data_IF_040876516472
#
_entry.id   IF_040876516472
#
_cell.length_a   1.000
_cell.length_b   1.000
_cell.length_c   1.000
_cell.angle_alpha   90.00
_cell.angle_beta   90.00
_cell.angle_gamma   90.00
#
_symmetry.space_group_name_H-M   'P 1'
#
loop_
_entity.id
_entity.type
_entity.pdbx_description
1 polymer ?
#
# COMPACT_ATOMS: atom_id res chain seq x y z
N UNK A 1 -36.96 -17.31 29.84
CA UNK A 1 -37.29 -16.98 28.53
C UNK A 1 -35.95 -17.31 28.22
N UNK A 2 -35.93 -18.82 27.11
CA UNK A 2 -35.33 -19.04 26.88
C UNK A 2 -35.42 -19.37 25.05
N UNK A 3 -34.46 -18.31 24.46
CA UNK A 3 -34.03 -18.73 23.12
C UNK A 3 -33.56 -20.43 22.11
N UNK A 4 -34.94 -20.76 21.83
CA UNK A 4 -34.40 -21.89 21.36
C UNK A 4 -33.32 -21.99 20.20
N UNK A 5 -32.77 -22.91 20.23
CA UNK A 5 -31.62 -23.65 19.92
C UNK A 5 -31.53 -23.02 17.98
N UNK A 6 -32.72 -23.17 17.58
CA UNK A 6 -32.88 -23.22 16.20
C UNK A 6 -33.19 -21.62 15.53
N UNK A 7 -33.12 -21.19 16.59
CA UNK A 7 -32.95 -19.70 15.80
C UNK A 7 -31.58 -19.31 15.92
N UNK A 8 -30.76 -19.21 16.70
CA UNK A 8 -29.05 -19.02 16.30
C UNK A 8 -28.49 -19.77 15.05
N UNK A 9 -29.09 -21.25 14.83
CA UNK A 9 -28.63 -21.82 13.75
C UNK A 9 -29.17 -21.20 12.39
N UNK A 10 -30.24 -20.86 11.96
CA UNK A 10 -30.77 -19.98 11.53
C UNK A 10 -30.37 -18.49 10.85
N UNK A 11 -30.09 -18.24 11.99
CA UNK A 11 -28.77 -16.92 12.06
C UNK A 11 -27.72 -16.87 11.36
N UNK A 12 -27.07 -18.04 12.11
CA UNK A 12 -25.60 -18.08 11.02
C UNK A 12 -26.13 -18.74 10.02
N UNK A 13 -26.52 -19.41 9.69
CA UNK A 13 -26.83 -19.74 8.54
C UNK A 13 -27.38 -18.88 7.57
N UNK A 14 -28.15 -17.65 7.52
CA UNK A 14 -28.35 -17.06 6.68
C UNK A 14 -27.17 -15.95 6.68
N UNK A 15 -26.61 -15.87 7.83
CA UNK A 15 -25.17 -15.01 7.49
C UNK A 15 -24.12 -15.54 6.31
N UNK A 16 -24.23 -16.88 6.57
CA UNK A 16 -22.84 -17.73 5.71
C UNK A 16 -23.51 -17.42 4.32
N UNK A 17 -25.15 -17.28 3.77
CA UNK A 17 -25.36 -17.23 2.78
C UNK A 17 -25.51 -16.12 2.23
N UNK A 18 -25.44 -14.52 2.89
CA UNK A 18 -25.54 -13.61 2.22
C UNK A 18 -23.71 -13.06 2.13
N UNK A 19 -22.87 -13.66 2.82
CA UNK A 19 -21.30 -13.49 2.48
C UNK A 19 -20.56 -14.24 1.64
N UNK A 20 -21.47 -15.37 0.86
CA UNK A 20 -21.30 -15.92 -0.10
C UNK A 20 -21.68 -15.80 -1.42
N UNK A 21 -22.78 -15.14 -0.90
CA UNK A 21 -23.83 -14.53 -2.55
C UNK A 21 -23.06 -13.31 -3.05
N UNK A 22 -22.33 -12.49 -1.84
CA UNK A 22 -22.25 -11.56 -2.13
C UNK A 22 -20.54 -11.29 -2.79
N UNK A 23 -19.45 -12.34 -2.09
CA UNK A 23 -18.82 -12.78 -2.76
C UNK A 23 -18.74 -13.46 -4.46
N UNK A 24 -20.36 -14.05 -4.82
CA UNK A 24 -19.94 -14.70 -6.17
C UNK A 24 -20.85 -13.25 -7.13
N UNK A 25 -21.45 -12.27 -6.69
CA UNK A 25 -22.37 -11.69 -7.71
C UNK A 25 -21.58 -10.48 -7.71
N UNK A 26 -20.07 -10.65 -7.86
CA UNK A 26 -19.10 -9.43 -8.81
C UNK A 26 -18.18 -10.22 -9.37
N UNK A 27 -17.95 -11.33 -10.06
CA UNK A 27 -16.87 -11.89 -10.63
C UNK A 27 -16.97 -11.04 -11.68
N UNK A 28 -15.57 -10.38 -12.21
CA UNK A 28 -14.91 -9.89 -13.54
C UNK A 28 -15.81 -8.42 -13.48
N UNK A 29 -16.92 -8.35 -12.99
CA UNK A 29 -17.83 -7.21 -13.61
C UNK A 29 -17.02 -5.95 -13.38
N UNK A 30 -16.27 -5.78 -12.35
CA UNK A 30 -15.90 -4.01 -12.31
C UNK A 30 -14.31 -3.85 -12.27
N UNK A 31 -13.97 -2.67 -12.52
CA UNK A 31 -12.50 -2.49 -13.18
C UNK A 31 -11.46 -2.63 -11.69
N UNK A 32 -12.32 -2.08 -10.55
CA UNK A 32 -11.47 -1.57 -9.15
C UNK A 32 -12.71 -1.66 -7.78
N UNK A 33 -11.79 -1.69 -6.96
CA UNK A 33 -12.72 -1.77 -5.59
C UNK A 33 -13.48 -0.25 -5.41
N UNK A 34 -12.91 0.49 -6.16
CA UNK A 34 -13.61 1.69 -5.79
C UNK A 34 -15.19 1.69 -7.30
N UNK A 35 -15.17 1.11 -8.00
CA UNK A 35 -16.17 0.88 -8.65
C UNK A 35 -16.98 -0.24 -8.12
N UNK A 36 -16.56 -1.12 -7.59
CA UNK A 36 -17.28 -1.87 -6.45
C UNK A 36 -18.37 -0.75 -5.46
N UNK A 37 -17.32 -0.36 -4.56
CA UNK A 37 -18.00 0.98 -3.47
C UNK A 37 -18.97 1.97 -4.26
N UNK A 38 -18.71 2.43 -5.52
CA UNK A 38 -19.87 3.30 -6.28
C UNK A 38 -21.02 2.61 -6.62
N UNK A 39 -21.11 1.24 -7.23
CA UNK A 39 -22.08 0.20 -7.47
C UNK A 39 -23.18 0.19 -5.49
N UNK A 40 -22.39 -0.22 -4.87
CA UNK A 40 -22.70 -0.86 -3.48
C UNK A 40 -21.93 -0.06 -2.58
N UNK A 41 -22.89 1.29 -2.01
CA UNK A 41 -22.28 1.89 -1.11
C UNK A 41 -21.87 1.26 -0.11
N UNK A 42 -23.00 0.05 0.50
CA UNK A 42 -22.38 -0.60 1.80
C UNK A 42 -21.51 -2.19 1.46
N UNK A 43 -20.97 -1.64 0.63
CA UNK A 43 -20.42 -3.12 0.32
C UNK A 43 -19.07 -2.74 1.53
N UNK A 44 -19.05 -4.52 2.02
CA UNK A 44 -18.19 -4.22 3.14
C UNK A 44 -16.59 -4.71 2.43
N UNK A 45 -15.47 -4.54 3.51
CA UNK A 45 -13.88 -4.80 2.85
C UNK A 45 -13.98 -6.14 2.84
N UNK A 46 -12.97 -6.72 2.43
CA UNK A 46 -12.51 -8.05 2.49
C UNK A 46 -11.95 -8.45 0.74
N UNK A 47 -12.01 -9.46 0.41
CA UNK A 47 -11.64 -10.25 -0.87
C UNK A 47 -12.42 -9.78 -1.75
N UNK A 48 -12.34 -9.56 -3.31
CA UNK A 48 -12.97 -9.47 -4.31
C UNK A 48 -12.40 -9.84 -5.81
N UNK A 49 -13.04 -10.20 -7.06
CA UNK A 49 -12.30 -10.22 -8.20
C UNK A 49 -13.12 -8.96 -8.61
N UNK A 50 -11.58 -8.10 -9.29
CA UNK A 50 -11.35 -7.73 -10.53
C UNK A 50 -10.96 -7.91 -11.79
N UNK A 51 -11.90 -6.66 -12.53
CA UNK A 51 -11.28 -7.08 -14.40
C UNK A 51 -10.63 -6.20 -14.70
N UNK A 52 -9.24 -6.58 -14.50
CA UNK A 52 -8.30 -5.98 -15.43
C UNK A 52 -7.56 -5.78 -16.83
N UNK A 53 -6.57 -5.81 -17.35
CA UNK A 53 -6.52 -5.53 -18.67
C UNK A 53 -5.28 -6.84 -18.49
N UNK A 54 -4.95 -7.57 -17.67
CA UNK A 54 -4.57 -8.78 -17.58
C UNK A 54 -5.68 -9.92 -17.35
N UNK A 55 -6.61 -9.98 -17.18
CA UNK A 55 -7.66 -10.48 -16.81
C UNK A 55 -8.35 -9.90 -15.29
N UNK A 56 -9.20 -11.67 -14.83
CA UNK A 56 -9.88 -11.02 -13.45
C UNK A 56 -8.10 -11.39 -12.42
N UNK A 57 -8.27 -10.50 -11.50
CA UNK A 57 -7.54 -10.38 -10.54
C UNK A 57 -8.30 -10.04 -9.35
N UNK A 58 -8.00 -11.47 -7.89
CA UNK A 58 -7.82 -11.13 -7.16
C UNK A 58 -7.12 -10.05 -6.12
N UNK A 59 -8.29 -9.48 -5.86
CA UNK A 59 -7.66 -8.04 -4.94
C UNK A 59 -8.49 -8.31 -3.52
N UNK A 60 -7.48 -7.40 -1.98
CA UNK A 60 -8.34 -6.65 -1.60
C UNK A 60 -8.81 -5.63 -1.62
N UNK A 61 -10.18 -5.64 -1.24
CA UNK A 61 -10.69 -4.10 -1.02
C UNK A 61 -10.89 -3.44 0.45
N UNK A 62 -10.44 -2.55 0.89
CA UNK A 62 -10.83 -1.48 1.90
C UNK A 62 -11.92 -0.53 1.39
N UNK A 63 -13.31 -0.89 1.83
CA UNK A 63 -14.71 0.11 1.61
C UNK A 63 -14.62 1.03 2.98
N UNK A 64 -14.08 1.09 3.87
CA UNK A 64 -13.91 2.08 4.98
C UNK A 64 -13.38 2.89 5.33
N UNK A 65 -12.12 3.06 5.05
CA UNK A 65 -10.89 4.17 6.00
C UNK A 65 -10.76 5.14 4.88
N UNK A 66 -11.01 6.19 4.91
CA UNK A 66 -10.54 7.47 4.11
C UNK A 66 -11.68 7.57 2.91
N UNK A 67 -13.20 7.56 3.28
CA UNK A 67 -14.14 6.94 2.52
C UNK A 67 -13.81 6.03 1.36
N UNK A 68 -13.20 4.88 1.44
CA UNK A 68 -13.10 3.32 1.30
C UNK A 68 -12.56 3.06 -0.98
N UNK A 69 -12.82 2.00 -1.14
CA UNK A 69 -12.68 2.29 -2.27
C UNK A 69 -10.94 1.53 -2.87
N UNK A 70 -10.38 1.23 -1.74
CA UNK A 70 -8.81 1.13 -2.40
C UNK A 70 -8.82 -0.20 -2.59
N UNK A 71 -7.94 -0.42 -3.57
CA UNK A 71 -7.76 -1.54 -4.30
C UNK A 71 -6.27 -2.41 -3.85
N UNK A 72 -6.03 -3.32 -3.08
CA UNK A 72 -4.44 -3.95 -3.06
C UNK A 72 -4.48 -5.13 -3.75
N UNK A 73 -3.61 -5.07 -4.35
CA UNK A 73 -3.03 -5.95 -5.43
C UNK A 73 -2.61 -6.87 -4.27
N UNK A 74 -2.20 -8.62 -4.86
CA UNK A 74 -1.45 -9.46 -3.97
C UNK A 74 -0.17 -9.73 -4.67
N UNK A 75 0.81 -9.72 -4.02
CA UNK A 75 1.83 -10.25 -4.72
C UNK A 75 2.45 -10.92 -5.86
N UNK A 76 1.52 -12.22 -6.17
CA UNK A 76 1.24 -12.72 -7.43
C UNK A 76 0.86 -12.27 -9.11
N UNK A 77 0.18 -10.72 -8.67
CA UNK A 77 -0.28 -9.87 -9.54
C UNK A 77 1.02 -9.19 -10.32
N UNK A 78 1.96 -9.26 -9.57
CA UNK A 78 3.36 -8.57 -9.72
C UNK A 78 4.56 -9.60 -9.75
N UNK A 79 4.30 -9.86 -11.06
CA UNK A 79 5.81 -10.77 -11.79
C UNK A 79 6.54 -10.51 -13.16
N UNK A 80 7.48 -10.70 -13.15
CA UNK A 80 8.19 -10.54 -14.38
C UNK A 80 7.65 -10.58 -15.97
N UNK A 81 7.49 -9.51 -16.28
CA UNK A 81 6.68 -9.25 -18.03
C UNK A 81 5.06 -9.28 -17.44
N UNK A 82 4.72 -8.91 -16.27
CA UNK A 82 3.17 -8.58 -16.23
C UNK A 82 3.04 -7.35 -17.12
N UNK A 83 1.79 -7.01 -17.86
CA UNK A 83 1.74 -5.88 -18.63
C UNK A 83 0.63 -5.13 -17.44
N UNK A 84 0.12 -5.61 -16.72
CA UNK A 84 -0.67 -4.93 -15.54
C UNK A 84 -0.38 -3.52 -15.62
N UNK A 85 -1.71 -3.37 -16.46
CA UNK A 85 -1.68 -1.33 -15.96
C UNK A 85 -2.67 -1.26 -14.32
N UNK A 86 -2.42 0.09 -13.67
CA UNK A 86 -3.25 0.66 -12.90
C UNK A 86 -3.75 1.63 -12.87
N UNK A 87 -4.22 2.19 -14.00
CA UNK A 87 -4.99 3.08 -14.66
C UNK A 87 -6.33 3.51 -14.01
N UNK A 88 -7.19 2.01 -13.98
CA UNK A 88 -8.32 1.81 -13.51
C UNK A 88 -8.56 1.72 -12.36
N UNK A 89 -7.87 1.44 -11.32
CA UNK A 89 -7.38 1.22 -10.04
C UNK A 89 -7.14 2.60 -9.24
N UNK A 90 -5.99 3.34 -9.97
CA UNK A 90 -4.99 4.37 -9.23
C UNK A 90 -5.52 5.49 -9.72
N UNK A 91 -7.03 6.37 -9.85
CA UNK A 91 -7.19 7.44 -10.45
C UNK A 91 -7.05 8.73 -9.68
N UNK A 92 -7.04 8.40 -8.37
CA UNK A 92 -6.90 9.40 -7.37
C UNK A 92 -5.30 9.13 -7.38
N UNK A 93 -4.96 9.94 -7.45
CA UNK A 93 -3.15 9.93 -7.24
C UNK A 93 -2.91 11.08 -6.45
N UNK A 94 -3.34 11.74 -5.94
CA UNK A 94 -3.28 12.16 -4.23
C UNK A 94 -2.97 11.52 -3.52
N UNK A 95 -3.17 10.37 -3.03
CA UNK A 95 -3.25 9.49 -1.82
C UNK A 95 -2.95 7.99 -1.91
N UNK A 96 -2.31 7.45 -1.62
CA UNK A 96 -2.17 5.65 -1.12
C UNK A 96 -2.82 5.29 0.12
N UNK A 97 -3.10 4.53 -0.07
CA UNK A 97 -3.39 3.83 1.48
C UNK A 97 -2.36 2.48 2.42
N UNK A 98 -1.58 2.43 2.86
CA UNK A 98 -0.35 1.71 3.60
C UNK A 98 -1.13 0.57 4.55
N UNK A 99 -1.42 -0.60 4.46
CA UNK A 99 -1.09 -1.61 5.41
C UNK A 99 -0.24 -1.63 5.95
N UNK A 100 0.34 -2.00 7.17
CA UNK A 100 1.70 -2.21 7.96
C UNK A 100 1.58 -3.11 8.94
N UNK A 101 2.48 -4.85 8.71
CA UNK A 101 2.25 -5.69 8.68
C UNK A 101 3.20 -5.64 10.42
N UNK A 102 2.42 -6.21 11.41
CA UNK A 102 3.49 -6.79 12.78
C UNK A 102 3.35 -7.77 13.05
N UNK A 103 4.77 -8.33 13.80
CA UNK A 103 4.98 -9.78 14.29
C UNK A 103 3.95 -10.02 14.95
N UNK A 104 3.37 -9.13 15.76
CA UNK A 104 2.20 -10.04 16.72
C UNK A 104 1.02 -9.68 15.98
N UNK A 105 1.01 -9.78 14.70
CA UNK A 105 -0.38 -9.70 14.04
C UNK A 105 -1.24 -8.47 13.39
N UNK A 106 -0.98 -7.27 14.53
CA UNK A 106 -1.75 -6.26 14.25
C UNK A 106 -1.18 -5.76 12.63
N UNK A 107 -2.16 -5.22 12.11
CA UNK A 107 -2.17 -4.41 10.58
C UNK A 107 -2.67 -2.89 10.51
N UNK A 108 -2.06 -2.10 11.31
CA UNK A 108 -2.27 -0.83 11.59
C UNK A 108 -2.20 -0.36 10.04
N UNK A 109 -2.95 1.03 9.53
CA UNK A 109 -3.20 1.89 8.23
C UNK A 109 -2.48 3.61 8.22
N UNK A 110 -2.00 3.84 7.43
CA UNK A 110 -1.61 5.26 7.03
C UNK A 110 -1.87 5.19 6.06
N UNK A 111 -2.60 6.88 5.74
CA UNK A 111 -3.17 7.32 4.25
C UNK A 111 -1.76 8.01 3.88
N UNK A 112 -1.20 7.87 2.86
CA UNK A 112 -0.05 8.92 2.40
C UNK A 112 -0.57 9.22 1.45
N UNK A 113 0.29 11.40 1.62
CA UNK A 113 0.04 12.12 0.44
C UNK A 113 1.37 12.73 0.38
N UNK A 114 1.63 13.57 -0.82
CA UNK A 114 2.43 14.68 -0.73
C UNK A 114 2.37 15.87 0.23
N UNK A 115 3.42 16.35 0.96
CA UNK A 115 3.41 17.33 1.46
C UNK A 115 2.74 18.07 1.12
N UNK A 116 1.84 19.36 1.68
CA UNK A 116 1.19 20.65 1.23
C UNK A 116 1.96 21.05 0.14
N UNK A 117 2.92 21.42 0.49
CA UNK A 117 4.11 22.44 -0.71
C UNK A 117 4.36 21.76 -1.86
N UNK A 118 3.79 20.63 -2.07
CA UNK A 118 4.00 19.27 -3.19
C UNK A 118 2.56 19.32 -4.12
N UNK A 119 1.75 19.30 -3.41
CA UNK A 119 0.52 19.17 -3.42
C UNK A 119 -0.10 18.82 -5.39
N UNK A 120 0.37 19.72 -5.54
CA UNK A 120 0.32 19.80 -7.54
C UNK A 120 1.34 18.55 -8.42
N UNK A 121 1.95 18.00 -7.13
CA UNK A 121 2.82 16.52 -7.58
C UNK A 121 2.03 15.63 -7.35
N UNK A 122 1.51 14.86 -8.00
CA UNK A 122 0.86 13.22 -7.72
C UNK A 122 1.59 12.13 -7.72
N UNK A 123 1.30 11.91 -6.97
CA UNK A 123 2.08 10.55 -6.46
C UNK A 123 2.22 9.61 -7.36
N UNK A 124 3.31 8.73 -8.21
CA UNK A 124 3.76 8.17 -8.92
C UNK A 124 3.69 6.59 -8.76
N UNK A 125 2.50 5.28 -9.49
CA UNK A 125 2.63 4.50 -9.22
C UNK A 125 3.19 3.62 -10.26
N UNK A 126 4.25 2.68 -10.35
CA UNK A 126 4.40 1.84 -11.44
C UNK A 126 4.49 0.45 -11.12
N UNK A 127 4.59 -0.35 -12.17
CA UNK A 127 4.80 -1.54 -11.93
C UNK A 127 5.80 -1.92 -12.73
N UNK A 128 7.31 -2.86 -11.91
CA UNK A 128 8.37 -2.83 -12.55
C UNK A 128 9.03 -1.62 -13.78
N UNK A 129 8.59 -0.92 -12.96
CA UNK A 129 9.10 0.55 -13.46
C UNK A 129 9.54 1.25 -12.56
N UNK A 130 10.00 2.49 -12.87
CA UNK A 130 10.91 3.75 -11.77
C UNK A 130 10.99 5.14 -12.36
N UNK A 131 10.38 5.14 -13.67
CA UNK A 131 10.92 6.20 -14.71
C UNK A 131 10.84 7.46 -14.26
N UNK A 132 11.50 8.26 -14.22
CA UNK A 132 11.65 9.56 -13.59
C UNK A 132 12.11 9.52 -12.06
N UNK A 133 12.81 8.30 -11.41
CA UNK A 133 12.60 8.56 -10.32
C UNK A 133 14.41 7.43 -9.97
N UNK A 134 14.94 7.42 -8.85
CA UNK A 134 16.32 6.58 -9.01
C UNK A 134 15.69 5.23 -8.92
N UNK A 135 16.76 4.11 -8.86
CA UNK A 135 16.40 3.58 -8.82
C UNK A 135 16.82 2.57 -7.47
N UNK A 136 15.54 2.02 -6.85
CA UNK A 136 15.86 1.03 -5.90
C UNK A 136 17.23 0.42 -5.83
N UNK A 137 17.48 0.18 -4.23
CA UNK A 137 18.81 -0.60 -3.47
C UNK A 137 18.50 -2.03 -3.75
N UNK A 138 17.09 -2.41 -3.79
CA UNK A 138 16.86 -3.88 -3.70
C UNK A 138 16.37 -4.68 -4.87
N UNK A 139 16.93 -3.74 -6.04
CA UNK A 139 16.16 -4.40 -7.45
C UNK A 139 16.56 -5.20 -7.98
N UNK A 140 17.60 -6.22 -7.06
CA UNK A 140 18.55 -7.59 -7.31
C UNK A 140 16.86 -8.79 -7.03
N UNK A 141 15.77 -7.84 -6.00
CA UNK A 141 14.63 -9.03 -5.76
C UNK A 141 13.83 -8.95 -7.04
N UNK A 142 13.51 -8.18 -8.40
CA UNK A 142 13.23 -8.51 -9.50
C UNK A 142 11.96 -7.58 -9.33
N UNK A 143 10.84 -8.22 -10.04
CA UNK A 143 9.30 -7.37 -9.94
C UNK A 143 9.46 -6.68 -8.82
N UNK A 144 8.49 -5.59 -8.93
CA UNK A 144 7.76 -4.58 -8.03
C UNK A 144 6.77 -3.53 -8.52
N UNK A 145 6.33 -2.90 -7.40
CA UNK A 145 5.66 -1.79 -7.24
C UNK A 145 6.55 -0.85 -6.73
N UNK A 146 6.36 0.21 -7.76
CA UNK A 146 7.19 1.23 -6.87
C UNK A 146 6.32 2.56 -6.70
N UNK A 147 6.32 3.24 -5.28
CA UNK A 147 5.44 4.52 -5.19
C UNK A 147 6.83 5.59 -5.26
N UNK A 148 6.32 6.24 -6.33
CA UNK A 148 7.13 7.75 -6.06
C UNK A 148 6.87 9.18 -5.53
N UNK A 149 6.80 10.07 -5.23
CA UNK A 149 6.23 10.86 -4.52
C UNK A 149 7.35 12.00 -5.44
N UNK A 150 8.66 12.83 -5.06
CA UNK A 150 9.21 13.66 -6.02
C UNK A 150 9.93 13.14 -7.21
N UNK A 151 9.86 13.49 -8.43
CA UNK A 151 10.24 13.06 -9.56
C UNK A 151 11.84 13.46 -9.36
N UNK A 152 12.95 12.42 -9.62
CA UNK A 152 14.51 13.01 -9.42
C UNK A 152 14.82 14.65 -9.59
N UNK A 153 14.33 15.16 -11.01
CA UNK A 153 14.52 16.91 -11.36
C UNK A 153 14.01 17.59 -9.92
N UNK A 154 13.06 17.58 -9.28
CA UNK A 154 12.36 18.49 -8.01
C UNK A 154 12.98 17.45 -6.80
N UNK A 155 13.56 16.35 -6.62
CA UNK A 155 14.17 15.77 -5.71
C UNK A 155 15.37 16.12 -5.51
N UNK A 156 16.05 16.80 -6.35
CA UNK A 156 17.44 17.20 -6.68
C UNK A 156 17.89 18.38 -6.50
N UNK A 157 16.55 19.39 -7.08
CA UNK A 157 16.66 20.47 -7.11
C UNK A 157 16.91 21.50 -5.46
N UNK A 158 17.92 22.44 -5.56
CA UNK A 158 18.11 22.71 -4.13
C UNK A 158 17.22 24.00 -3.37
N UNK A 159 15.85 24.71 -4.76
CA UNK A 159 15.48 25.05 -4.07
C UNK A 159 13.91 24.77 -2.96
N UNK A 160 14.33 23.09 -3.06
CA UNK A 160 13.21 22.34 -2.89
C UNK A 160 13.62 21.05 -1.59
N UNK A 161 14.95 21.54 -1.12
CA UNK A 161 15.24 21.26 -0.02
C UNK A 161 14.31 20.54 1.18
N UNK A 162 13.31 21.11 1.86
CA UNK A 162 12.42 20.28 2.31
C UNK A 162 11.72 19.15 1.98
N UNK A 163 11.55 18.24 2.09
CA UNK A 163 11.04 17.12 1.56
C UNK A 163 10.24 16.18 2.50
N UNK A 164 9.76 14.94 2.06
CA UNK A 164 8.84 13.89 3.14
C UNK A 164 7.61 13.75 2.73
N UNK A 165 6.60 13.33 3.47
CA UNK A 165 4.96 12.86 3.22
C UNK A 165 4.33 13.33 3.84
N UNK A 166 3.45 13.08 4.04
CA UNK A 166 2.06 13.35 4.67
C UNK A 166 1.73 12.37 5.37
N UNK A 167 1.63 11.71 6.43
CA UNK A 167 0.69 10.23 6.85
C UNK A 167 -0.33 10.29 7.95
N UNK A 168 -1.50 10.27 7.55
CA UNK A 168 -3.07 10.37 8.31
C UNK A 168 -3.03 11.73 8.93
N UNK A 169 -2.41 13.02 7.51
CA UNK A 169 -2.78 14.00 7.97
C UNK A 169 -1.93 14.99 8.40
N UNK A 170 -0.57 14.13 9.19
CA UNK A 170 0.73 14.38 9.51
C UNK A 170 1.91 14.49 8.80
N UNK A 171 2.66 16.22 8.86
CA UNK A 171 3.43 15.83 8.06
C UNK A 171 5.07 15.20 8.81
N UNK A 172 5.75 14.60 7.60
CA UNK A 172 6.65 13.84 8.59
C UNK A 172 7.65 14.42 6.72
N UNK A 173 8.49 15.04 7.73
CA UNK A 173 9.29 15.80 6.52
C UNK A 173 10.98 15.98 7.28
N UNK A 174 11.95 16.06 6.14
CA UNK A 174 13.36 16.62 6.26
C UNK A 174 14.12 17.62 5.33
N UNK A 175 15.26 17.67 5.93
CA UNK A 175 15.55 18.42 4.60
C UNK A 175 16.46 17.75 4.33
N UNK A 176 16.74 17.41 2.69
CA UNK A 176 17.57 17.10 1.77
C UNK A 176 18.72 17.90 1.61
N UNK A 177 19.90 17.05 2.70
CA UNK A 177 21.06 18.31 2.67
C UNK A 177 21.91 17.62 1.80
N UNK A 178 22.07 17.26 0.90
CA UNK A 178 23.16 16.33 -0.16
C UNK A 178 22.53 16.32 -1.96
N UNK A 179 21.16 16.69 -1.56
CA UNK A 179 20.37 16.86 -3.36
C UNK A 179 20.17 15.22 -3.42
N UNK A 180 20.22 14.42 -2.37
CA UNK A 180 20.13 12.68 -3.34
C UNK A 180 18.56 12.71 -3.78
N UNK A 181 18.50 12.37 -5.09
CA UNK A 181 17.00 12.38 -5.34
C UNK A 181 15.86 11.51 -5.24
N UNK A 182 16.41 10.70 -3.91
CA UNK A 182 15.46 9.44 -3.81
C UNK A 182 14.55 9.62 -3.00
N UNK A 183 12.73 9.32 -2.91
CA UNK A 183 11.59 10.17 -2.63
C UNK A 183 10.62 9.01 -2.38
N UNK A 184 10.92 7.97 -2.15
CA UNK A 184 9.99 6.53 -2.73
C UNK A 184 9.90 5.56 -2.02
N UNK A 185 8.81 4.59 -2.06
CA UNK A 185 8.57 3.14 -1.08
C UNK A 185 8.50 2.43 -3.07
N UNK A 186 9.24 1.14 -2.46
CA UNK A 186 9.09 0.12 -2.88
C UNK A 186 8.75 -1.26 -2.44
N UNK A 187 8.16 -1.81 -3.21
CA UNK A 187 7.43 -2.85 -3.01
C UNK A 187 7.65 -4.38 -3.39
N UNK A 188 8.67 -5.24 -3.22
CA UNK A 188 9.04 -6.42 -3.40
C UNK A 188 8.71 -7.74 -3.54
N UNK A 189 7.50 -8.48 -4.36
CA UNK A 189 7.40 -9.69 -4.07
C UNK A 189 8.18 -10.31 -3.79
N UNK A 190 9.27 -10.74 -3.79
CA UNK A 190 10.40 -11.50 -3.82
C UNK A 190 10.39 -12.88 -3.73
N UNK A 191 9.24 -13.50 -5.01
CA UNK A 191 9.82 -14.74 -5.37
C UNK A 191 10.40 -15.29 -5.51
N UNK A 192 11.68 -14.85 -5.92
CA UNK A 192 13.04 -15.66 -5.62
C UNK A 192 14.07 -15.28 -3.94
N UNK A 193 13.30 -15.11 -3.46
CA UNK A 193 13.75 -15.01 -2.17
C UNK A 193 15.36 -14.46 -2.05
N UNK A 194 15.56 -13.58 -2.82
CA UNK A 194 16.89 -12.59 -2.63
C UNK A 194 17.13 -12.33 -1.73
N UNK A 195 18.13 -12.53 -0.93
CA UNK A 195 18.67 -11.33 0.08
C UNK A 195 18.71 -10.43 0.10
N UNK A 196 17.78 -9.54 1.08
CA UNK A 196 17.91 -8.06 1.48
C UNK A 196 19.36 -7.29 1.01
N UNK A 197 19.72 -6.33 0.40
CA UNK A 197 21.01 -5.66 0.78
C UNK A 197 21.54 -5.11 2.00
N UNK A 198 22.53 -5.25 2.17
CA UNK A 198 23.23 -4.42 3.21
C UNK A 198 23.34 -2.96 3.11
N UNK A 199 22.94 -2.66 2.21
CA UNK A 199 23.15 -1.02 1.83
C UNK A 199 22.74 -0.37 3.06
N UNK A 200 23.19 0.74 3.54
CA UNK A 200 22.24 1.15 4.43
C UNK A 200 22.23 0.14 6.10
N UNK A 201 22.82 1.53 7.13
CA UNK A 201 22.94 0.67 8.14
C UNK A 201 21.53 0.68 9.05
N UNK A 202 21.65 -0.11 9.62
CA UNK A 202 20.39 -0.04 11.43
C UNK A 202 20.40 1.22 11.77
N UNK A 203 19.09 2.50 11.50
CA UNK A 203 18.98 3.32 12.17
C UNK A 203 19.29 4.59 11.18
N UNK A 204 19.59 4.64 9.73
CA UNK A 204 19.75 5.68 8.73
C UNK A 204 18.30 6.64 8.85
N UNK A 205 18.09 7.50 9.06
CA UNK A 205 16.96 7.95 9.37
C UNK A 205 16.13 7.57 10.44
N UNK A 206 16.07 7.09 11.42
CA UNK A 206 15.06 6.31 12.19
C UNK A 206 14.23 7.37 12.65
N UNK A 207 14.28 8.75 12.72
CA UNK A 207 13.15 9.50 13.16
C UNK A 207 12.44 9.57 12.03
N UNK A 208 12.37 9.71 10.75
CA UNK A 208 11.93 9.87 9.55
C UNK A 208 10.47 8.23 9.63
N UNK A 209 11.10 7.06 9.58
CA UNK A 209 10.34 5.70 9.61
C UNK A 209 9.68 5.82 10.80
N UNK A 210 10.70 5.81 11.97
CA UNK A 210 9.56 5.82 13.56
C UNK A 210 8.38 6.50 13.77
N UNK A 211 8.66 8.01 12.41
CA UNK A 211 7.71 8.88 12.79
C UNK A 211 6.18 8.52 11.85
N UNK A 212 6.35 7.85 10.86
CA UNK A 212 6.13 7.22 9.96
C UNK A 212 5.00 5.73 10.39
N UNK A 213 6.03 5.14 11.36
CA UNK A 213 5.00 3.93 12.10
C UNK A 213 4.05 4.76 13.05
N UNK A 214 4.88 5.63 13.98
CA UNK A 214 3.95 6.40 15.39
C UNK A 214 2.39 7.30 14.27
N UNK A 215 2.54 7.56 13.37
CA UNK A 215 1.29 8.25 12.56
C UNK A 215 0.37 7.11 12.36
N UNK A 216 0.69 5.91 12.88
CA UNK A 216 -0.64 4.75 12.11
C UNK A 216 -1.29 4.33 12.42
N UNK A 217 -2.80 4.12 12.14
CA UNK A 217 -3.91 4.56 13.08
C UNK A 217 -4.25 2.57 13.20
N UNK A 218 -4.91 1.90 14.35
CA UNK A 218 -5.79 1.13 14.03
C UNK A 218 -6.82 0.86 13.31
N UNK A 219 -6.47 -0.19 12.70
CA UNK A 219 -7.92 -0.52 11.79
C UNK A 219 -9.14 -0.33 12.63
N UNK A 220 -10.21 0.18 12.66
CA UNK A 220 -11.52 0.24 13.13
C UNK A 220 -12.69 -0.88 12.93
N UNK A 221 -12.59 -1.71 12.27
CA UNK A 221 -13.55 -2.72 11.82
C UNK A 221 -12.19 -4.11 12.70
N UNK A 222 -11.16 -3.91 12.95
CA UNK A 222 -10.28 -4.80 13.54
C UNK A 222 -10.11 -5.78 12.49
N UNK A 223 -10.25 -6.00 10.77
CA UNK A 223 -10.29 -6.84 10.33
C UNK A 223 -8.80 -7.11 10.03
N UNK A 224 -8.21 -8.28 9.48
CA UNK A 224 -7.03 -8.23 9.10
C UNK A 224 -6.93 -8.70 7.55
N UNK A 225 -5.95 -7.81 6.73
CA UNK A 225 -5.75 -8.46 5.28
C UNK A 225 -4.75 -9.85 5.21
N UNK A 226 -5.00 -11.00 4.46
CA UNK A 226 -3.99 -11.60 4.02
C UNK A 226 -2.86 -11.65 4.16
N UNK A 227 -1.85 -12.82 4.29
CA UNK A 227 0.08 -11.97 4.39
C UNK A 227 0.48 -12.18 2.54
N UNK A 228 -0.40 -12.93 2.02
CA UNK A 228 -0.18 -12.70 0.10
C UNK A 228 0.18 -11.34 -0.28
N UNK A 229 -0.93 -9.96 0.49
CA UNK A 229 -0.53 -8.60 0.07
C UNK A 229 0.67 -7.86 0.84
N UNK A 230 1.12 -7.84 1.87
CA UNK A 230 2.33 -7.61 1.90
C UNK A 230 3.64 -8.24 1.40
N UNK A 231 4.15 -7.27 1.01
CA UNK A 231 5.45 -7.10 0.32
C UNK A 231 6.25 -6.55 1.08
N UNK A 232 8.09 -7.47 0.89
CA UNK A 232 8.96 -6.49 1.43
C UNK A 232 9.22 -5.37 0.99
N UNK A 233 9.58 -4.18 2.10
CA UNK A 233 9.46 -3.36 1.47
C UNK A 233 10.49 -2.15 1.80
N UNK A 234 11.05 -1.62 0.63
CA UNK A 234 12.09 -0.51 0.88
C UNK A 234 11.51 0.66 0.69
N UNK A 235 12.12 1.94 1.80
CA UNK A 235 11.87 3.05 1.58
C UNK A 235 12.98 4.18 1.63
N UNK A 236 13.40 4.79 0.81
CA UNK A 236 14.10 5.77 0.32
C UNK A 236 13.72 7.41 0.10
N UNK A 237 15.04 8.15 1.49
CA UNK A 237 14.37 9.53 1.18
C UNK A 237 15.89 10.12 0.87
N UNK A 238 16.45 11.06 0.22
CA UNK A 238 17.52 11.64 -0.05
C UNK A 238 18.20 12.16 1.55
N UNK A 239 19.45 11.64 1.02
CA UNK A 239 20.48 12.53 2.19
C UNK A 239 19.86 12.61 3.51
N UNK A 240 19.94 13.46 4.62
CA UNK A 240 19.49 13.40 5.56
C UNK A 240 17.86 12.74 6.25
N UNK A 241 17.25 12.57 4.99
CA UNK A 241 16.17 11.38 5.22
C UNK A 241 16.20 10.21 5.62
N UNK A 242 16.16 9.22 5.12
CA UNK A 242 16.07 7.69 5.19
C UNK A 242 16.67 6.90 4.62
N UNK A 243 17.28 5.95 4.82
CA UNK A 243 16.96 4.18 3.94
C UNK A 243 16.85 3.89 5.21
N UNK A 244 16.23 2.52 4.29
CA UNK A 244 15.45 1.54 5.36
C UNK A 244 14.41 0.30 4.47
N UNK A 245 14.22 -0.88 5.69
CA UNK A 245 13.68 -1.86 4.36
C UNK A 245 13.68 -2.69 5.40
N UNK A 246 12.00 -3.65 5.16
CA UNK A 246 11.56 -4.31 5.97
C UNK A 246 12.60 -5.25 6.85
N UNK A 247 13.51 -5.74 6.53
CA UNK A 247 14.54 -6.85 7.38
C UNK A 247 15.14 -5.71 8.30
N UNK A 248 15.17 -4.35 8.41
CA UNK A 248 16.11 -3.76 9.27
C UNK A 248 14.87 -3.36 10.38
N UNK A 249 13.93 -3.46 10.06
CA UNK A 249 12.55 -2.98 11.08
C UNK A 249 12.37 -4.09 12.50
N UNK A 250 12.45 -3.47 13.71
CA UNK A 250 12.80 -3.87 14.77
C UNK A 250 11.15 -4.88 14.47
N UNK A 251 9.96 -4.88 14.21
CA UNK A 251 8.40 -5.51 14.60
C UNK A 251 7.93 -5.48 13.51
N UNK A 252 8.08 -4.26 12.45
CA UNK A 252 7.07 -4.46 11.03
C UNK A 252 7.79 -5.35 9.99
N UNK A 253 6.73 -6.12 9.74
CA UNK A 253 7.33 -7.40 8.58
C UNK A 253 7.15 -7.11 7.00
N UNK A 254 6.28 -5.50 6.42
CA UNK A 254 5.78 -5.92 5.47
C UNK A 254 5.47 -5.06 5.32
N UNK A 255 4.56 -4.34 4.39
CA UNK A 255 3.70 -3.51 3.61
C UNK A 255 3.17 -3.71 2.72
N UNK A 256 1.78 -3.57 2.62
CA UNK A 256 0.23 -3.27 1.55
C UNK A 256 0.20 -2.53 1.04
N UNK A 257 -0.19 -2.09 -0.27
CA UNK A 257 -0.12 -0.75 -0.81
C UNK A 257 -1.69 -0.81 -1.33
N UNK A 258 -2.41 0.03 -0.73
CA UNK A 258 -3.87 -0.08 -1.75
C UNK A 258 -3.89 1.23 -2.73
N UNK A 259 -4.62 1.01 -3.79
CA UNK A 259 -4.92 2.49 -4.79
C UNK A 259 -6.68 2.76 -5.04
N UNK A 260 -6.55 3.96 -5.19
CA UNK A 260 -8.00 4.53 -5.44
C UNK A 260 -7.92 5.13 -6.78
#
# INVERSE_FOLDING_TARGET
>A
MTMSFSSLIVASLLILLFVESHARNSQGKYASCKAILNANPNAAGGEYTINTNTGDQRVYCEMGINGGGYTFLPRQAIVTGTSLNLDSVFTDKSHVLLRISYDNGRQPFTVLRQLHRYASTPLSVQVNSQFGYTTPVNKAMGPHLFLGFLPANIASNPSYKYQGIQSNGKDIAFNNCDRNPNSYFTFFPNHREVPPSSYGGSGIGANFYDAWFKSAKPVPSGRTMPNEFFFFTELHFGGCGTYTSSDKWARATGVAIGFR
#
